data_IF_154571777408
#
_entry.id   IF_154571777408
#
_cell.length_a   1.000
_cell.length_b   1.000
_cell.length_c   1.000
_cell.angle_alpha   90.00
_cell.angle_beta   90.00
_cell.angle_gamma   90.00
#
_symmetry.space_group_name_H-M   'P 1'
#
loop_
_entity.id
_entity.type
_entity.pdbx_description
1 polymer ?
#
# COMPACT_ATOMS: atom_id res chain seq x y z
N UNK A 1 -5.12 11.80 -5.02
CA UNK A 1 -4.36 10.64 -4.22
C UNK A 1 -3.41 10.99 -5.07
N UNK A 2 -2.12 10.72 -4.28
CA UNK A 2 -0.68 10.40 -4.81
C UNK A 2 0.12 9.27 -4.00
N UNK A 3 1.23 8.89 -4.89
CA UNK A 3 1.55 7.23 -4.38
C UNK A 3 3.20 7.73 -4.54
N UNK A 4 4.01 7.19 -3.89
CA UNK A 4 5.24 7.52 -3.63
C UNK A 4 6.08 6.28 -3.30
N UNK A 5 7.55 5.62 -4.08
CA UNK A 5 8.23 5.11 -3.40
C UNK A 5 9.49 5.73 -3.44
N UNK A 6 10.06 4.75 -2.88
CA UNK A 6 12.03 4.56 -2.47
C UNK A 6 11.90 3.75 -2.80
N UNK A 7 13.64 3.23 -3.03
CA UNK A 7 14.29 2.38 -2.84
C UNK A 7 15.76 3.01 -1.75
N UNK A 8 15.86 2.12 -0.52
CA UNK A 8 16.67 2.75 0.38
C UNK A 8 17.93 1.72 0.74
N UNK A 9 17.63 0.43 -0.17
CA UNK A 9 19.03 -0.53 0.38
C UNK A 9 18.34 -1.57 0.50
N UNK A 10 19.30 -2.70 0.50
CA UNK A 10 18.82 -4.04 0.78
C UNK A 10 19.83 -3.94 1.79
N UNK A 11 19.37 -4.89 2.88
CA UNK A 11 19.80 -5.57 4.39
C UNK A 11 19.17 -4.77 5.29
N UNK A 12 18.73 -2.84 4.74
CA UNK A 12 18.19 -2.18 5.98
C UNK A 12 16.51 -2.97 6.47
N UNK A 13 17.33 -2.25 8.26
CA UNK A 13 16.43 -3.33 9.20
C UNK A 13 15.23 -2.46 9.13
N UNK A 14 13.83 -3.24 9.60
CA UNK A 14 12.42 -2.81 9.18
C UNK A 14 12.18 -1.54 10.75
N UNK A 15 13.21 -0.77 11.00
CA UNK A 15 13.25 0.37 11.65
C UNK A 15 13.04 1.31 10.66
N UNK A 16 14.38 1.28 10.03
CA UNK A 16 15.08 2.01 9.29
C UNK A 16 13.98 2.53 7.86
N UNK A 17 13.10 1.19 7.07
CA UNK A 17 12.24 1.12 6.26
C UNK A 17 11.23 1.35 6.76
N UNK A 18 10.69 1.82 7.97
CA UNK A 18 9.56 2.60 8.85
C UNK A 18 9.67 3.50 9.09
N UNK A 19 11.26 3.98 8.99
CA UNK A 19 11.45 5.57 9.00
C UNK A 19 11.48 6.39 7.77
N UNK A 20 12.06 5.41 6.84
CA UNK A 20 11.86 6.31 5.40
C UNK A 20 10.68 6.21 4.72
N UNK A 21 9.20 5.54 5.04
CA UNK A 21 8.18 5.36 4.95
C UNK A 21 7.19 6.44 5.55
N UNK A 22 7.74 6.69 6.65
CA UNK A 22 6.77 7.96 7.00
C UNK A 22 7.97 9.72 6.51
N UNK A 23 8.67 9.60 6.07
CA UNK A 23 9.79 10.54 5.74
C UNK A 23 9.24 10.24 3.83
N UNK A 24 9.12 9.86 3.45
CA UNK A 24 7.95 9.69 2.27
C UNK A 24 6.73 10.01 2.68
N UNK A 25 5.78 9.99 3.73
CA UNK A 25 4.68 10.77 4.06
C UNK A 25 4.91 11.78 4.31
N UNK A 26 5.72 13.01 5.18
CA UNK A 26 6.70 14.31 5.34
C UNK A 26 6.69 15.16 4.07
N UNK A 27 7.64 14.28 3.01
CA UNK A 27 7.60 14.89 1.62
C UNK A 27 6.41 14.89 0.93
N UNK A 28 5.74 14.18 0.63
CA UNK A 28 4.28 14.22 0.18
C UNK A 28 3.43 15.26 1.04
N UNK A 29 3.59 15.82 2.09
CA UNK A 29 3.30 16.59 2.93
C UNK A 29 3.65 18.04 2.39
N UNK A 30 4.82 18.04 2.82
CA UNK A 30 5.61 19.11 2.27
C UNK A 30 5.36 19.71 0.55
N UNK A 31 5.03 18.55 -0.65
CA UNK A 31 4.47 19.34 -1.84
C UNK A 31 2.91 19.65 -1.58
N UNK A 32 2.22 18.83 -0.75
CA UNK A 32 0.87 19.88 -0.31
C UNK A 32 0.92 21.17 0.62
N UNK A 33 2.13 20.98 0.74
CA UNK A 33 2.46 22.72 1.43
C UNK A 33 1.67 22.61 2.81
N UNK A 34 1.14 21.69 3.83
CA UNK A 34 0.85 20.67 4.70
C UNK A 34 1.82 21.20 5.85
N UNK A 35 2.42 21.89 6.46
CA UNK A 35 2.96 21.99 7.77
C UNK A 35 2.52 22.32 9.04
N UNK A 36 2.97 21.60 9.88
CA UNK A 36 3.37 21.46 11.50
C UNK A 36 2.35 19.84 11.86
N UNK A 37 1.75 19.62 11.07
CA UNK A 37 1.06 17.92 11.01
C UNK A 37 2.06 16.95 11.76
N UNK A 38 1.78 16.54 12.63
CA UNK A 38 2.68 15.79 13.67
C UNK A 38 1.89 14.27 12.73
N UNK A 39 3.05 12.69 12.74
CA UNK A 39 2.06 12.01 13.07
C UNK A 39 1.58 10.77 14.18
N UNK A 40 0.69 10.44 14.35
CA UNK A 40 0.27 9.87 15.64
C UNK A 40 0.68 8.33 15.32
N UNK A 41 1.26 7.53 16.05
CA UNK A 41 1.32 6.06 15.80
C UNK A 41 0.42 5.62 16.96
N UNK A 42 -0.26 5.26 17.11
CA UNK A 42 -1.31 4.56 18.19
C UNK A 42 -0.59 3.08 18.30
N UNK A 43 -0.58 2.53 19.41
CA UNK A 43 -0.20 1.12 19.66
C UNK A 43 -1.44 -0.02 18.90
N UNK A 44 -0.92 -0.59 18.15
CA UNK A 44 -1.83 -1.54 17.77
C UNK A 44 -2.96 -0.56 16.81
N UNK A 45 -2.71 -0.13 16.13
CA UNK A 45 -3.74 1.19 14.81
C UNK A 45 -2.44 1.87 14.21
N UNK A 46 -3.69 2.00 13.17
CA UNK A 46 -3.13 2.92 12.19
C UNK A 46 -2.78 4.06 12.28
N UNK A 47 -1.43 4.51 11.50
CA UNK A 47 -0.69 5.73 11.86
C UNK A 47 -1.80 6.82 11.49
N UNK A 48 -1.48 8.00 11.71
CA UNK A 48 -2.73 9.40 11.15
C UNK A 48 -1.85 10.49 11.61
N UNK A 49 -2.40 11.61 10.73
CA UNK A 49 -1.82 13.06 11.11
C UNK A 49 -2.41 13.95 12.17
N UNK A 50 -2.29 14.12 13.02
CA UNK A 50 -2.59 14.92 14.34
C UNK A 50 -3.97 16.20 13.71
N UNK A 51 -3.77 16.66 12.84
CA UNK A 51 -4.31 17.37 12.04
C UNK A 51 -5.54 16.40 11.12
N UNK A 52 -6.04 15.40 11.64
CA UNK A 52 -7.21 14.65 10.62
C UNK A 52 -6.76 14.21 9.23
N UNK A 53 -6.24 15.31 8.58
CA UNK A 53 -6.05 15.47 7.09
C UNK A 53 -4.56 15.80 6.41
N UNK A 54 -4.57 15.34 5.72
CA UNK A 54 -4.78 14.32 4.74
C UNK A 54 -4.30 13.41 5.07
N UNK A 55 -5.73 12.30 4.46
CA UNK A 55 -5.45 10.78 5.16
C UNK A 55 -3.85 9.97 4.23
N UNK A 56 -3.14 9.17 4.90
CA UNK A 56 -2.19 8.44 4.70
C UNK A 56 -2.04 6.87 4.56
N UNK A 57 -1.65 5.96 4.19
CA UNK A 57 -1.01 5.14 4.17
C UNK A 57 0.44 4.67 3.69
N UNK A 58 1.14 3.83 5.00
CA UNK A 58 2.90 3.09 4.41
C UNK A 58 2.44 1.81 4.51
N UNK A 59 3.31 1.14 3.79
CA UNK A 59 3.70 0.35 3.66
C UNK A 59 5.53 -0.26 3.45
N UNK A 60 6.59 -1.17 3.45
CA UNK A 60 7.45 -1.99 2.88
C UNK A 60 7.80 -2.90 3.06
N UNK A 61 8.71 -3.26 2.02
CA UNK A 61 8.85 -4.73 1.64
C UNK A 61 10.68 -4.37 1.04
N UNK A 62 11.49 -5.29 1.97
CA UNK A 62 12.81 -6.06 1.20
C UNK A 62 13.47 -4.50 0.91
N UNK A 63 13.49 -3.24 1.48
CA UNK A 63 14.40 -2.15 1.28
C UNK A 63 13.51 -1.14 0.30
N UNK A 64 12.45 -1.56 -0.23
CA UNK A 64 11.31 -0.39 -0.90
C UNK A 64 10.46 0.09 0.34
N UNK A 65 10.06 1.21 -0.03
CA UNK A 65 9.14 1.28 1.18
C UNK A 65 8.01 2.37 -0.24
N UNK A 66 6.76 2.46 0.57
CA UNK A 66 5.45 3.42 -0.03
C UNK A 66 4.80 3.94 0.79
N UNK A 67 4.22 5.09 0.17
CA UNK A 67 3.41 6.30 0.80
C UNK A 67 2.54 6.22 0.10
N UNK A 68 1.10 6.36 0.16
CA UNK A 68 0.14 6.99 -0.17
C UNK A 68 -0.38 8.81 0.63
N UNK A 69 -0.92 9.04 -0.39
CA UNK A 69 -1.46 10.31 0.98
C UNK A 69 -2.44 10.87 0.04
N UNK A 70 -3.76 11.18 0.57
CA UNK A 70 -4.98 11.12 0.03
C UNK A 70 -5.91 12.04 1.05
N UNK A 71 -6.78 13.08 0.10
CA UNK A 71 -7.65 13.53 0.91
C UNK A 71 -8.85 13.13 1.75
N UNK A 72 -9.05 11.64 1.07
CA UNK A 72 -10.23 10.72 1.39
C UNK A 72 -9.13 9.32 1.81
N UNK A 73 -10.03 8.76 3.23
CA UNK A 73 -9.10 7.49 3.36
C UNK A 73 -8.47 6.23 2.46
N UNK A 74 -7.67 5.98 2.58
CA UNK A 74 -6.55 5.61 1.95
C UNK A 74 -5.84 4.20 2.30
N UNK A 75 -5.97 2.90 1.86
CA UNK A 75 -4.84 1.96 2.20
C UNK A 75 -3.71 1.61 0.95
N UNK A 76 -2.95 1.47 1.16
CA UNK A 76 -1.90 0.89 -0.13
C UNK A 76 -0.91 -0.19 0.75
N UNK A 77 -0.70 -1.25 -0.12
CA UNK A 77 0.59 -1.89 0.22
C UNK A 77 1.32 -2.36 -0.81
N UNK A 78 2.60 -2.76 -0.51
CA UNK A 78 3.57 -3.28 -1.43
C UNK A 78 4.67 -4.19 -1.00
N UNK A 79 4.78 -5.27 -1.72
CA UNK A 79 5.18 -6.57 -1.86
C UNK A 79 6.70 -6.63 -2.59
N UNK A 80 7.57 -6.91 -2.19
CA UNK A 80 8.53 -7.81 -3.24
C UNK A 80 8.41 -9.31 -3.79
N UNK A 81 8.17 -9.36 -5.19
CA UNK A 81 8.32 -10.40 -5.53
C UNK A 81 8.85 -11.65 -5.69
N UNK A 82 8.70 -12.67 -5.29
CA UNK A 82 9.68 -13.53 -4.49
C UNK A 82 9.06 -14.83 -5.01
N UNK A 83 10.01 -16.38 -4.75
CA UNK A 83 9.52 -17.46 -4.69
C UNK A 83 8.49 -18.10 -3.67
N UNK A 84 7.21 -18.62 -3.98
CA UNK A 84 6.35 -19.01 -3.20
C UNK A 84 5.76 -20.44 -3.56
N UNK A 85 5.70 -21.98 -2.68
CA UNK A 85 4.90 -22.79 -2.66
C UNK A 85 3.15 -22.65 -2.94
N UNK A 86 2.74 -23.83 -4.20
CA UNK A 86 1.68 -23.57 -4.70
C UNK A 86 0.73 -24.20 -3.73
N UNK A 87 1.32 -24.58 -2.67
CA UNK A 87 0.41 -24.90 -1.58
C UNK A 87 -0.35 -23.55 -0.52
N UNK A 88 0.90 -22.85 -0.49
CA UNK A 88 0.83 -21.67 0.19
C UNK A 88 -0.21 -21.14 -0.47
N UNK A 89 -0.32 -20.85 -1.75
CA UNK A 89 -1.06 -20.05 -2.29
C UNK A 89 -2.76 -20.63 -2.28
N UNK A 90 -2.63 -21.71 -2.33
CA UNK A 90 -3.84 -22.48 -2.87
C UNK A 90 -4.78 -22.77 -1.05
N UNK A 91 -3.78 -22.16 -0.36
CA UNK A 91 -4.59 -21.95 1.26
C UNK A 91 -4.12 -20.94 1.98
N UNK A 92 -3.88 -19.66 0.95
CA UNK A 92 -4.56 -18.47 0.94
C UNK A 92 -5.57 -17.96 -0.06
N UNK A 93 -5.25 -18.39 -1.28
CA UNK A 93 -6.37 -17.50 -2.21
C UNK A 93 -7.44 -18.99 -2.97
N UNK A 94 -8.68 -18.35 -3.40
CA UNK A 94 -9.42 -19.45 -4.19
C UNK A 94 -9.13 -19.61 -5.67
N UNK A 95 -9.57 -20.98 -6.06
CA UNK A 95 -9.07 -20.92 -7.26
C UNK A 95 -9.39 -19.51 -8.36
N UNK A 96 -10.33 -18.69 -8.24
CA UNK A 96 -10.60 -17.68 -9.19
C UNK A 96 -9.77 -17.16 -9.14
N UNK A 97 -9.35 -16.68 -7.27
CA UNK A 97 -8.18 -15.54 -7.44
C UNK A 97 -7.06 -15.82 -8.17
N UNK A 98 -6.23 -17.32 -8.11
CA UNK A 98 -5.54 -17.46 -8.65
C UNK A 98 -5.33 -17.61 -10.30
N UNK A 99 -5.97 -17.67 -10.65
CA UNK A 99 -6.32 -17.46 -11.93
C UNK A 99 -6.08 -16.05 -12.71
N UNK A 100 -7.12 -15.14 -11.67
CA UNK A 100 -7.51 -13.98 -11.93
C UNK A 100 -6.50 -12.71 -11.54
N UNK A 101 -5.54 -12.87 -10.68
CA UNK A 101 -3.75 -12.67 -9.64
C UNK A 101 -3.18 -13.52 -9.55
N UNK A 102 -1.75 -12.77 -10.06
CA UNK A 102 0.00 -13.20 -9.16
C UNK A 102 -0.55 -13.63 -7.74
N UNK A 103 0.47 -14.46 -6.70
CA UNK A 103 0.14 -14.48 -5.52
C UNK A 103 0.67 -13.03 -4.95
N UNK A 104 1.67 -11.86 -5.64
CA UNK A 104 1.81 -10.78 -4.77
C UNK A 104 0.59 -9.49 -5.00
N UNK A 105 0.13 -9.64 -6.24
CA UNK A 105 -1.31 -8.99 -6.43
C UNK A 105 -1.95 -8.89 -5.82
N UNK A 106 -2.72 -9.92 -5.86
CA UNK A 106 -3.55 -10.79 -4.64
C UNK A 106 -3.32 -10.45 -3.00
N UNK A 107 -2.36 -10.50 -2.77
CA UNK A 107 -1.74 -10.35 -1.13
C UNK A 107 -1.64 -8.90 -0.86
N UNK A 108 -0.97 -8.03 -1.52
CA UNK A 108 -0.84 -6.81 -1.92
C UNK A 108 -2.49 -5.80 -2.05
N UNK A 109 -3.40 -6.42 -3.09
CA UNK A 109 -5.03 -5.91 -2.70
C UNK A 109 -5.51 -6.04 -1.59
N UNK A 110 -4.86 -7.60 -0.90
CA UNK A 110 -5.93 -7.41 0.50
C UNK A 110 -5.20 -6.59 1.66
N UNK A 111 -3.92 -6.81 1.85
CA UNK A 111 -3.93 -5.63 2.92
C UNK A 111 -3.74 -4.12 2.58
N UNK A 112 -4.35 -3.72 1.35
CA UNK A 112 -4.22 -2.43 1.26
C UNK A 112 -5.83 -2.20 1.60
N UNK A 113 -7.20 -2.76 0.92
CA UNK A 113 -8.22 -2.96 1.59
C UNK A 113 -8.07 -3.01 2.96
N UNK A 114 -7.76 -3.60 3.62
CA UNK A 114 -7.65 -4.26 5.30
C UNK A 114 -6.87 -2.70 5.88
N UNK A 115 -6.19 -2.30 5.16
CA UNK A 115 -5.78 -0.81 5.58
C UNK A 115 -6.70 0.20 5.66
N UNK A 116 -7.44 -0.06 4.53
CA UNK A 116 -8.52 1.35 4.25
C UNK A 116 -9.29 1.07 5.22
N UNK A 117 -9.72 0.00 5.54
CA UNK A 117 -11.41 -0.77 5.85
C UNK A 117 -10.44 -1.06 7.69
N UNK A 118 -9.87 -1.05 8.20
CA UNK A 118 -9.52 -1.75 9.42
C UNK A 118 -10.90 -3.23 9.07
N UNK A 119 -11.08 -3.53 8.21
CA UNK A 119 -11.93 -4.80 8.78
C UNK A 119 -11.63 -5.77 7.82
N UNK A 120 -12.40 -6.87 8.22
CA UNK A 120 -12.46 -8.55 7.41
C UNK A 120 -11.20 -9.11 7.56
N UNK A 121 -10.97 -10.59 7.51
CA UNK A 121 -9.77 -10.76 7.88
C UNK A 121 -9.07 -11.41 6.27
N UNK A 122 -7.75 -10.87 6.28
CA UNK A 122 -6.69 -11.34 5.11
C UNK A 122 -6.91 -12.77 4.55
N UNK A 123 -7.59 -13.98 5.41
CA UNK A 123 -7.44 -14.64 4.44
C UNK A 123 -8.63 -15.32 3.97
N UNK A 124 -9.85 -14.49 4.52
CA UNK A 124 -11.06 -14.77 3.82
C UNK A 124 -11.65 -14.16 3.07
N UNK A 125 -10.58 -12.83 2.96
CA UNK A 125 -11.03 -11.91 2.24
C UNK A 125 -10.77 -12.48 0.68
N UNK A 126 -11.55 -11.87 -0.12
CA UNK A 126 -12.14 -12.18 -1.97
C UNK A 126 -11.77 -11.14 -2.62
N UNK A 127 -11.00 -11.37 -3.54
CA UNK A 127 -10.83 -10.40 -4.50
C UNK A 127 -11.17 -11.16 -6.00
N UNK A 128 -12.42 -10.28 -6.77
CA UNK A 128 -12.17 -10.59 -8.14
C UNK A 128 -11.74 -9.61 -9.08
N UNK A 129 -11.72 -10.39 -10.37
CA UNK A 129 -11.69 -9.24 -11.45
C UNK A 129 -13.07 -9.66 -12.22
N UNK A 130 -13.32 -8.11 -12.58
CA UNK A 130 -14.57 -8.26 -13.19
C UNK A 130 -14.64 -7.12 -14.28
N UNK A 131 -14.55 -7.46 -15.68
CA UNK A 131 -14.48 -6.24 -16.89
C UNK A 131 -13.19 -5.38 -16.72
N UNK A 132 -12.16 -6.15 -16.08
CA UNK A 132 -10.88 -5.22 -15.79
C UNK A 132 -10.56 -4.76 -14.50
N UNK A 133 -11.98 -4.27 -13.93
CA UNK A 133 -11.85 -3.97 -12.57
C UNK A 133 -11.37 -4.92 -11.30
N UNK A 134 -10.95 -4.55 -10.73
CA UNK A 134 -11.09 -5.43 -9.16
C UNK A 134 -12.07 -5.12 -7.97
N UNK A 135 -13.10 -5.98 -7.95
CA UNK A 135 -14.01 -6.48 -6.82
C UNK A 135 -13.66 -6.90 -5.73
N UNK A 136 -14.14 -6.19 -4.50
CA UNK A 136 -13.72 -6.77 -3.33
C UNK A 136 -15.26 -7.00 -2.49
N UNK A 137 -14.67 -7.39 -1.20
CA UNK A 137 -15.82 -7.88 -0.28
C UNK A 137 -16.65 -6.29 0.12
N UNK A 138 -16.23 -5.47 -0.14
CA UNK A 138 -16.40 -4.15 0.45
C UNK A 138 -16.80 -3.13 -0.11
N UNK A 139 -18.51 -3.00 -0.72
CA UNK A 139 -18.52 -1.79 -0.99
C UNK A 139 -18.65 -0.90 -1.55
N UNK A 140 -18.50 -0.04 -2.54
CA UNK A 140 -17.96 1.15 -2.96
C UNK A 140 -16.09 1.14 -2.56
N UNK A 141 -15.79 0.20 -2.22
CA UNK A 141 -13.89 0.53 -2.19
C UNK A 141 -13.38 0.07 -3.99
N UNK A 142 -12.72 0.61 -4.33
CA UNK A 142 -12.05 0.73 -5.69
C UNK A 142 -10.43 0.35 -5.31
N UNK A 143 -10.26 -0.31 -5.95
CA UNK A 143 -8.77 -0.55 -6.10
C UNK A 143 -7.49 -1.08 -7.15
N UNK A 144 -6.41 -0.44 -6.94
CA UNK A 144 -5.81 -0.15 -8.51
C UNK A 144 -4.06 -0.94 -7.92
N UNK A 145 -3.78 -1.43 -8.70
CA UNK A 145 -2.47 -2.20 -8.60
C UNK A 145 -1.27 -1.87 -9.40
N UNK A 146 -0.01 -1.62 -9.05
CA UNK A 146 1.56 -1.26 -9.89
C UNK A 146 2.13 -2.02 -9.69
N UNK A 147 2.63 -2.73 -11.20
CA UNK A 147 4.07 -3.22 -11.18
C UNK A 147 4.73 -2.06 -11.07
N UNK A 148 6.03 -2.07 -10.08
CA UNK A 148 7.27 -1.38 -9.48
C UNK A 148 8.46 -1.88 -9.76
N UNK A 149 9.47 -0.82 -10.25
CA UNK A 149 10.69 -1.16 -10.57
C UNK A 149 11.37 -2.21 -9.69
N UNK A 150 12.36 -2.88 -10.04
CA UNK A 150 13.10 -3.76 -9.02
C UNK A 150 12.14 -5.20 -9.00
N UNK A 151 10.76 -5.65 -9.46
CA UNK A 151 10.28 -6.67 -9.16
C UNK A 151 9.50 -6.74 -7.69
N UNK A 152 8.66 -5.59 -7.75
CA UNK A 152 7.80 -5.20 -6.73
C UNK A 152 6.55 -5.38 -7.17
N UNK A 153 5.15 -5.87 -6.66
CA UNK A 153 3.91 -4.95 -6.70
C UNK A 153 3.32 -4.31 -5.83
N UNK A 154 2.72 -3.43 -6.16
CA UNK A 154 1.63 -2.60 -4.51
C UNK A 154 0.55 -2.09 -5.36
N UNK A 155 -0.20 -2.05 -4.50
CA UNK A 155 -1.83 -2.03 -4.61
C UNK A 155 -2.37 -0.81 -3.84
N UNK A 156 -3.15 -0.15 -4.32
CA UNK A 156 -3.76 1.30 -3.22
C UNK A 156 -5.27 0.58 -3.61
N UNK A 157 -5.81 0.93 -2.30
CA UNK A 157 -7.27 0.87 -2.28
C UNK A 157 -8.12 2.29 -1.46
N UNK A 158 -9.08 2.71 -2.18
CA UNK A 158 -9.73 4.15 -1.51
C UNK A 158 -11.62 3.80 -2.33
N UNK A 159 -12.40 4.42 -0.97
CA UNK A 159 -13.85 4.82 -1.33
C UNK A 159 -13.79 5.99 -2.60
N UNK A 160 -12.73 6.92 -2.28
CA UNK A 160 -12.78 8.39 -3.47
C UNK A 160 -11.69 8.45 -4.09
N UNK A 161 -11.85 9.35 -5.08
CA UNK A 161 -10.38 10.14 -5.54
C UNK A 161 -10.09 9.03 -6.74
N UNK A 162 -9.04 9.83 -7.51
CA UNK A 162 -8.65 9.15 -8.52
C UNK A 162 -7.51 8.37 -8.19
N UNK A 163 -7.35 7.09 -8.87
CA UNK A 163 -5.89 6.26 -8.42
C UNK A 163 -4.57 7.35 -9.81
N UNK A 164 -3.39 7.10 -9.27
CA UNK A 164 -2.88 7.88 -10.71
C UNK A 164 -2.31 6.76 -11.63
N UNK A 165 -1.71 7.48 -12.46
CA UNK A 165 -1.26 6.32 -13.75
C UNK A 165 -0.38 5.84 -13.11
N UNK A 166 0.30 5.94 -12.22
CA UNK A 166 1.87 5.38 -11.46
C UNK A 166 2.50 6.01 -10.15
N UNK A 167 3.51 5.19 -9.96
CA UNK A 167 3.61 5.64 -8.57
C UNK A 167 5.06 6.39 -8.95
N UNK A 168 5.05 8.06 -7.99
CA UNK A 168 6.13 8.68 -8.35
C UNK A 168 7.31 7.70 -7.31
N UNK A 169 8.57 7.65 -8.14
CA UNK A 169 9.44 7.09 -7.70
C UNK A 169 10.43 8.26 -6.87
N UNK A 170 11.48 8.23 -5.72
CA UNK A 170 11.65 9.28 -4.79
C UNK A 170 12.90 8.83 -4.47
N UNK A 171 13.58 9.56 -4.87
CA UNK A 171 15.43 9.21 -4.51
C UNK A 171 15.69 9.01 -3.01
N UNK A 172 16.16 8.08 -2.50
CA UNK A 172 16.47 7.74 -1.06
C UNK A 172 17.02 8.94 -0.31
N UNK A 173 18.24 9.65 -1.50
CA UNK A 173 18.93 10.95 -0.68
C UNK A 173 17.80 11.92 -0.61
N UNK A 174 16.71 12.30 -0.55
CA UNK A 174 15.76 12.84 -0.67
C UNK A 174 15.27 13.21 0.85
N UNK A 175 15.16 11.91 0.90
CA UNK A 175 14.44 11.34 2.49
C UNK A 175 15.32 11.61 3.86
N UNK A 176 16.70 11.56 3.72
CA UNK A 176 17.42 11.68 4.43
C UNK A 176 18.90 12.85 4.47
#
# INVERSE_FOLDING_TARGET
MELFTSFIGSGVSRREMSDAAYALVRYALALRGVSGAQIIRPRGGKPYLSAGRPFFSVSHSRGRVLAAVSDFPVGADIERVRDFSPQLAARLFSESERRDFSFFEAWTLRESVYKLTGRGELRSMRMERRGGEVVTPFPGVRCRTYSVAGGFFASCAAYKGIFPSEIAEIPSSVLF
#
